data_IF_817348906737
#
_entry.id   IF_817348906737
#
_cell.length_a   1.000
_cell.length_b   1.000
_cell.length_c   1.000
_cell.angle_alpha   90.00
_cell.angle_beta   90.00
_cell.angle_gamma   90.00
#
_symmetry.space_group_name_H-M   'P 1'
#
loop_
_entity.id
_entity.type
_entity.pdbx_description
1 polymer ?
#
# COMPACT_ATOMS: atom_id res chain seq x y z
N UNK A 1 14.11 -7.26 0.45
CA UNK A 1 14.05 -6.68 -0.72
C UNK A 1 13.37 -7.36 -1.96
N UNK A 2 11.72 -6.26 -1.99
CA UNK A 2 10.78 -6.94 -3.21
C UNK A 2 11.11 -5.71 -4.31
N UNK A 3 11.31 -7.05 -5.37
CA UNK A 3 11.83 -6.75 -6.70
C UNK A 3 11.09 -7.26 -7.93
N UNK A 4 10.59 -6.95 -8.75
CA UNK A 4 9.56 -7.17 -9.43
C UNK A 4 10.59 -7.48 -11.05
N UNK A 5 10.54 -8.50 -11.81
CA UNK A 5 10.83 -8.86 -12.61
C UNK A 5 9.99 -7.93 -13.76
N UNK A 6 11.20 -7.04 -14.95
CA UNK A 6 9.88 -5.91 -15.77
C UNK A 6 10.58 -6.39 -17.35
N UNK A 7 9.26 -6.50 -18.00
CA UNK A 7 9.07 -7.54 -19.59
C UNK A 7 9.91 -8.78 -19.80
N UNK A 8 10.58 -8.75 -20.85
CA UNK A 8 11.34 -9.93 -20.87
C UNK A 8 12.97 -9.83 -20.69
N UNK A 9 13.15 -8.85 -20.36
CA UNK A 9 14.42 -8.65 -19.88
C UNK A 9 15.03 -9.09 -18.86
N UNK A 10 16.27 -9.20 -18.46
CA UNK A 10 16.99 -9.11 -17.35
C UNK A 10 16.55 -8.28 -16.28
N UNK A 11 16.35 -6.86 -16.51
CA UNK A 11 16.04 -5.86 -15.71
C UNK A 11 14.80 -6.23 -14.75
N UNK A 12 15.37 -5.42 -13.71
CA UNK A 12 14.13 -5.67 -12.61
C UNK A 12 13.84 -3.97 -11.99
N UNK A 13 12.05 -3.94 -11.81
CA UNK A 13 12.43 -3.00 -10.68
C UNK A 13 12.65 -2.95 -9.50
N UNK A 14 13.55 -1.78 -9.29
CA UNK A 14 13.60 -1.94 -7.53
C UNK A 14 13.43 -1.17 -6.91
N UNK A 15 13.28 0.04 -7.20
CA UNK A 15 12.27 1.72 -6.50
C UNK A 15 11.73 2.55 -7.73
N UNK A 16 10.62 3.08 -7.36
CA UNK A 16 10.23 4.47 -7.89
C UNK A 16 10.53 5.52 -6.52
N UNK A 17 11.07 6.54 -7.46
CA UNK A 17 11.17 7.89 -6.41
C UNK A 17 11.09 9.18 -6.98
N UNK A 18 10.55 10.22 -6.22
CA UNK A 18 10.60 11.43 -6.62
C UNK A 18 11.82 12.09 -6.40
N UNK A 19 12.27 13.06 -6.92
CA UNK A 19 13.52 13.93 -6.73
C UNK A 19 12.71 15.14 -6.83
N UNK A 20 12.90 15.93 -5.42
CA UNK A 20 12.37 17.58 -5.79
C UNK A 20 13.16 18.91 -6.82
N UNK A 21 14.80 18.48 -6.73
CA UNK A 21 15.51 19.29 -8.02
C UNK A 21 15.63 18.60 -9.14
N UNK A 22 15.16 17.30 -9.29
CA UNK A 22 14.95 16.27 -10.68
C UNK A 22 16.30 15.78 -10.60
N UNK A 23 16.74 14.82 -10.81
CA UNK A 23 17.85 13.75 -11.97
C UNK A 23 17.57 13.62 -12.96
N UNK A 24 19.27 13.49 -13.79
CA UNK A 24 19.66 13.34 -14.56
C UNK A 24 18.97 11.84 -15.31
N UNK A 25 18.17 11.16 -16.80
CA UNK A 25 18.10 9.88 -16.74
C UNK A 25 19.09 9.68 -17.24
N UNK A 26 19.63 8.48 -17.09
CA UNK A 26 20.62 7.49 -17.51
C UNK A 26 21.05 7.19 -18.95
N UNK A 27 19.78 6.85 -19.51
CA UNK A 27 19.25 6.63 -20.64
C UNK A 27 19.70 7.89 -22.04
N UNK A 28 19.10 8.97 -21.32
CA UNK A 28 18.48 9.99 -22.42
C UNK A 28 19.34 11.70 -21.86
N UNK A 29 19.77 11.55 -20.37
CA UNK A 29 20.32 12.74 -19.77
C UNK A 29 18.66 13.54 -19.52
N UNK A 30 17.99 13.66 -19.87
CA UNK A 30 17.16 14.45 -19.77
C UNK A 30 16.74 14.89 -18.09
N UNK A 31 16.39 15.30 -17.40
CA UNK A 31 15.93 15.40 -16.01
C UNK A 31 14.67 15.68 -15.48
N UNK A 32 14.47 14.59 -14.87
CA UNK A 32 13.53 14.47 -14.20
C UNK A 32 12.73 14.22 -12.74
N UNK A 33 11.58 14.54 -12.94
CA UNK A 33 11.08 14.65 -11.33
C UNK A 33 10.79 12.86 -10.96
N UNK A 34 10.08 12.28 -11.92
CA UNK A 34 9.67 11.41 -11.11
C UNK A 34 10.90 9.65 -11.98
N UNK A 35 11.63 8.65 -11.26
CA UNK A 35 12.47 8.36 -11.81
C UNK A 35 11.96 6.86 -10.94
N UNK A 36 12.69 6.14 -12.17
CA UNK A 36 12.53 4.45 -11.81
C UNK A 36 14.04 3.55 -11.77
N UNK A 37 14.64 3.49 -11.01
CA UNK A 37 15.58 2.42 -10.47
C UNK A 37 15.17 1.02 -10.30
N UNK A 38 16.47 0.89 -11.69
CA UNK A 38 16.25 -0.70 -12.22
C UNK A 38 17.65 -1.44 -12.72
N UNK A 39 17.47 -2.24 -11.83
CA UNK A 39 18.66 -3.47 -12.20
C UNK A 39 18.84 -4.89 -12.50
N UNK A 40 19.85 -4.90 -13.27
CA UNK A 40 19.77 -6.04 -14.01
C UNK A 40 21.02 -6.90 -12.83
N UNK A 41 19.94 -8.09 -12.56
CA UNK A 41 20.75 -8.92 -11.28
C UNK A 41 21.73 -10.06 -11.98
N UNK A 42 21.88 -9.88 -13.39
CA UNK A 42 22.56 -11.18 -13.87
C UNK A 42 24.21 -10.50 -14.38
N UNK A 43 24.40 -8.80 -14.63
CA UNK A 43 25.16 -8.10 -14.62
C UNK A 43 25.64 -7.34 -13.29
N UNK A 44 24.32 -7.30 -12.35
CA UNK A 44 24.66 -6.21 -11.58
C UNK A 44 24.34 -4.70 -11.84
N UNK A 45 25.02 -4.49 -12.91
CA UNK A 45 24.61 -2.78 -13.53
C UNK A 45 22.85 -2.48 -12.84
N UNK A 46 23.14 -1.06 -12.57
CA UNK A 46 21.63 -0.11 -12.10
C UNK A 46 21.73 0.99 -12.86
N UNK A 47 20.23 1.66 -13.12
CA UNK A 47 20.19 2.50 -14.24
C UNK A 47 19.08 3.46 -13.17
N UNK A 48 19.22 4.38 -13.45
CA UNK A 48 17.74 5.32 -12.74
C UNK A 48 17.40 6.39 -14.11
N UNK A 49 16.37 6.08 -14.29
CA UNK A 49 15.82 6.16 -16.01
C UNK A 49 14.20 6.69 -15.74
N UNK A 50 13.68 7.65 -16.43
CA UNK A 50 12.34 8.29 -16.85
C UNK A 50 11.66 6.93 -17.25
N UNK A 51 10.01 7.70 -17.27
CA UNK A 51 9.20 6.40 -17.36
C UNK A 51 9.32 5.59 -18.58
N UNK A 52 9.44 6.80 -19.47
CA UNK A 52 9.49 6.59 -21.27
C UNK A 52 10.55 5.94 -21.31
N UNK A 53 11.81 6.20 -21.05
CA UNK A 53 13.46 5.42 -20.90
C UNK A 53 13.19 3.70 -20.38
N UNK A 54 12.82 3.84 -19.37
CA UNK A 54 12.25 2.57 -18.63
C UNK A 54 11.66 2.03 -19.54
N UNK A 55 11.19 2.10 -19.97
CA UNK A 55 9.99 1.30 -20.94
C UNK A 55 11.09 0.61 -22.38
N UNK A 56 12.13 1.44 -22.79
CA UNK A 56 13.01 1.43 -24.39
C UNK A 56 14.32 0.57 -23.31
N UNK A 57 14.70 0.64 -22.17
CA UNK A 57 15.57 -0.08 -21.57
C UNK A 57 15.61 -1.65 -21.20
N UNK A 58 14.17 -1.67 -20.44
CA UNK A 58 13.39 -2.63 -19.74
C UNK A 58 13.00 -3.18 -20.64
N UNK A 59 12.40 -3.31 -22.17
CA UNK A 59 10.98 -3.59 -22.33
C UNK A 59 9.98 -3.49 -21.51
N UNK A 60 9.65 -2.84 -20.64
CA UNK A 60 8.63 -2.15 -20.18
C UNK A 60 7.09 -2.53 -20.52
N UNK A 61 6.19 -3.49 -21.09
CA UNK A 61 4.92 -3.68 -21.77
C UNK A 61 3.92 -3.68 -20.86
N UNK A 62 2.52 -2.88 -21.04
CA UNK A 62 1.31 -3.13 -20.09
C UNK A 62 1.42 -4.02 -18.95
N UNK A 63 1.69 -5.27 -19.25
CA UNK A 63 1.74 -5.90 -18.05
C UNK A 63 2.67 -6.24 -16.91
N UNK A 64 4.01 -5.27 -17.40
CA UNK A 64 4.87 -5.01 -16.21
C UNK A 64 4.19 -3.41 -15.92
N UNK A 65 3.45 -3.16 -16.40
CA UNK A 65 3.26 -1.83 -15.52
C UNK A 65 1.69 -1.98 -14.41
N UNK A 66 1.08 -3.31 -15.16
CA UNK A 66 0.21 -4.26 -13.91
C UNK A 66 1.02 -4.74 -12.96
N UNK A 67 2.08 -5.42 -13.39
CA UNK A 67 3.08 -6.18 -12.21
C UNK A 67 3.43 -5.01 -11.15
N UNK A 68 4.05 -3.84 -11.68
CA UNK A 68 3.91 -2.68 -10.71
C UNK A 68 3.20 -1.90 -9.61
N UNK A 69 1.83 -2.22 -10.32
CA UNK A 69 0.58 -1.84 -9.45
C UNK A 69 0.45 -2.71 -8.78
N UNK A 70 0.27 -4.52 -8.98
CA UNK A 70 0.02 -5.24 -8.33
C UNK A 70 1.39 -5.29 -7.24
N UNK A 71 2.50 -5.09 -7.49
CA UNK A 71 3.72 -4.79 -5.96
C UNK A 71 3.15 -3.61 -5.43
N UNK A 72 2.52 -2.67 -5.57
CA UNK A 72 2.41 -1.80 -4.99
C UNK A 72 1.31 -1.89 -4.00
N UNK A 73 0.42 -1.92 -4.76
CA UNK A 73 -1.03 -3.38 -3.94
C UNK A 73 -0.89 -3.66 -2.46
N UNK A 74 0.31 -4.80 -3.25
CA UNK A 74 1.39 -5.84 -2.06
C UNK A 74 1.59 -4.71 -0.99
N UNK A 75 2.62 -4.09 -1.50
CA UNK A 75 3.23 -3.20 -0.11
C UNK A 75 2.43 -2.51 0.76
N UNK A 76 1.13 -1.89 -0.39
CA UNK A 76 0.63 -1.23 0.87
C UNK A 76 -0.64 -1.82 1.44
N UNK A 77 -0.62 -3.32 0.73
CA UNK A 77 -1.49 -4.24 2.09
C UNK A 77 -0.67 -4.68 3.54
N UNK A 78 0.59 -4.70 3.14
CA UNK A 78 1.90 -5.27 3.93
C UNK A 78 2.03 -4.31 5.26
N UNK A 79 1.91 -3.57 4.72
CA UNK A 79 2.51 -1.98 5.62
C UNK A 79 1.08 -1.79 6.42
N UNK A 80 -0.29 -1.68 5.29
CA UNK A 80 -1.69 -2.10 6.60
C UNK A 80 -1.66 -2.60 7.46
N UNK A 81 -1.41 -3.94 7.19
CA UNK A 81 -1.41 -5.16 7.80
C UNK A 81 -0.39 -5.19 9.20
N UNK A 82 0.85 -4.42 8.96
CA UNK A 82 1.33 -4.04 10.13
C UNK A 82 1.10 -2.97 10.99
N UNK A 83 0.75 -1.94 10.37
CA UNK A 83 -0.48 -0.97 11.10
C UNK A 83 -1.35 -1.50 11.95
N UNK A 84 -2.27 -2.26 11.47
CA UNK A 84 -3.16 -2.97 12.14
C UNK A 84 -2.46 -4.32 13.41
N UNK A 85 -1.75 -4.30 13.25
CA UNK A 85 -0.89 -5.55 14.14
C UNK A 85 -0.16 -4.50 15.21
N UNK A 86 0.22 -3.15 14.78
CA UNK A 86 1.06 -2.59 16.04
C UNK A 86 -0.55 -2.06 16.67
N UNK A 87 -1.89 -1.84 15.83
CA UNK A 87 -3.17 -1.11 17.34
C UNK A 87 -3.84 -2.52 17.46
N UNK A 88 -3.64 -3.45 17.53
CA UNK A 88 -4.22 -4.80 17.72
C UNK A 88 -3.50 -4.81 19.47
N UNK A 89 -1.84 -4.67 19.05
CA UNK A 89 -1.02 -4.98 20.23
C UNK A 89 -1.43 -3.50 21.62
N UNK A 90 -1.78 -2.77 21.10
CA UNK A 90 -1.76 -1.20 21.89
C UNK A 90 -3.23 -1.42 22.49
N UNK A 91 -4.32 -2.27 21.76
CA UNK A 91 -5.62 -1.97 22.15
C UNK A 91 -6.67 -3.47 21.57
N UNK A 92 -6.14 -4.43 22.40
CA UNK A 92 -6.64 -5.55 22.32
C UNK A 92 -8.46 -5.53 21.91
N UNK A 93 -8.53 -5.01 23.04
CA UNK A 93 -10.13 -4.94 23.53
C UNK A 93 -10.74 -4.26 22.16
N UNK A 94 -10.43 -3.12 21.76
CA UNK A 94 -10.92 -2.22 20.45
C UNK A 94 -10.65 -2.84 19.40
N UNK A 95 -9.36 -3.90 19.02
CA UNK A 95 -9.70 -4.90 17.77
C UNK A 95 -10.70 -5.47 18.09
N UNK A 96 -10.94 -6.46 19.56
CA UNK A 96 -11.46 -7.52 18.86
C UNK A 96 -13.04 -6.98 19.21
N UNK A 97 -13.18 -5.70 19.30
CA UNK A 97 -14.83 -5.38 19.06
C UNK A 97 -15.08 -5.27 17.30
N UNK A 98 -13.73 -4.51 17.22
CA UNK A 98 -13.88 -3.95 15.11
C UNK A 98 -13.94 -5.75 14.50
N UNK A 99 -13.21 -6.71 15.01
CA UNK A 99 -13.56 -8.04 14.69
C UNK A 99 -14.92 -8.84 14.48
N UNK A 100 -15.17 -8.81 16.17
CA UNK A 100 -16.53 -9.12 16.24
C UNK A 100 -17.80 -8.67 15.06
N UNK A 101 -17.64 -7.23 14.86
CA UNK A 101 -18.88 -6.36 14.19
C UNK A 101 -18.00 -6.35 12.62
N UNK A 102 -17.02 -7.09 12.30
CA UNK A 102 -16.99 -7.54 10.88
C UNK A 102 -17.67 -9.19 10.82
N UNK A 103 -17.40 -9.55 11.83
CA UNK A 103 -17.64 -11.20 11.95
C UNK A 103 -19.46 -10.87 11.71
N UNK A 104 -19.92 -9.84 12.31
CA UNK A 104 -21.55 -10.07 12.50
C UNK A 104 -22.36 -9.19 11.10
N UNK A 105 -21.72 -8.18 10.71
CA UNK A 105 -22.10 -7.34 9.56
C UNK A 105 -22.12 -8.46 8.66
N UNK A 106 -21.15 -9.43 8.50
CA UNK A 106 -20.97 -10.15 6.65
C UNK A 106 -21.82 -11.28 6.58
N UNK A 107 -22.65 -11.51 7.43
CA UNK A 107 -23.47 -12.67 6.99
C UNK A 107 -25.15 -11.76 6.82
N UNK A 108 -24.66 -10.54 7.80
CA UNK A 108 -26.14 -9.66 7.39
C UNK A 108 -26.38 -9.04 6.36
N UNK A 109 -25.21 -8.75 5.68
CA UNK A 109 -25.18 -7.17 4.74
C UNK A 109 -23.77 -8.18 3.79
N UNK A 110 -23.95 -9.21 3.10
CA UNK A 110 -22.87 -9.96 1.79
C UNK A 110 -22.75 -8.55 0.89
N UNK A 111 -21.78 -8.40 0.51
CA UNK A 111 -21.65 -7.79 -0.99
C UNK A 111 -20.87 -6.44 -0.02
N UNK A 112 -21.76 -5.85 0.90
CA UNK A 112 -21.55 -4.56 1.16
C UNK A 112 -20.21 -4.43 1.92
N UNK A 113 -19.81 -2.66 1.60
CA UNK A 113 -18.72 -2.36 2.65
C UNK A 113 -18.69 -2.28 3.88
N UNK A 114 -18.27 -2.92 5.12
CA UNK A 114 -18.31 -2.56 6.21
C UNK A 114 -17.69 -1.86 6.95
N UNK A 115 -18.33 -1.16 8.37
CA UNK A 115 -18.28 -0.18 8.56
C UNK A 115 -16.03 -0.46 9.40
N UNK A 116 -16.41 -1.73 9.83
CA UNK A 116 -15.36 -2.21 10.78
C UNK A 116 -13.84 -2.17 9.47
N UNK A 117 -13.82 -2.66 8.22
CA UNK A 117 -12.90 -2.68 7.51
C UNK A 117 -12.96 -1.07 6.89
N UNK A 118 -13.72 -0.35 6.90
CA UNK A 118 -13.62 1.35 6.86
C UNK A 118 -12.79 1.66 8.00
N UNK A 119 -12.96 1.40 8.99
CA UNK A 119 -12.13 1.73 10.28
C UNK A 119 -10.93 1.39 10.24
N UNK A 120 -10.48 0.04 10.02
CA UNK A 120 -9.06 -0.46 9.62
C UNK A 120 -8.49 -0.01 8.81
N UNK A 121 -8.90 0.31 7.52
CA UNK A 121 -8.47 0.95 6.64
C UNK A 121 -8.05 2.75 7.10
N UNK A 122 -8.80 3.50 7.56
CA UNK A 122 -8.60 4.24 8.41
C UNK A 122 -7.36 4.51 9.65
N UNK A 123 -7.32 2.79 10.28
CA UNK A 123 -6.22 2.90 11.07
C UNK A 123 -5.24 2.74 10.07
N UNK A 124 -4.85 1.74 9.29
CA UNK A 124 -4.00 1.55 8.44
C UNK A 124 -3.03 2.69 7.89
N UNK A 125 -4.26 3.58 7.68
CA UNK A 125 -3.10 5.00 6.85
C UNK A 125 -2.67 5.99 7.57
N UNK A 126 -2.96 5.35 9.15
CA UNK A 126 -2.52 6.60 9.66
C UNK A 126 -3.21 8.10 9.52
N UNK A 127 -4.07 7.85 9.63
CA UNK A 127 -5.38 9.02 9.73
C UNK A 127 -6.05 9.03 10.72
N UNK A 128 -5.68 8.15 11.85
CA UNK A 128 -6.14 8.31 12.98
C UNK A 128 -4.47 8.52 13.68
N UNK A 129 -4.47 9.65 14.33
CA UNK A 129 -3.16 9.62 15.03
C UNK A 129 -2.87 8.72 16.49
N UNK A 130 -2.11 8.87 17.34
CA UNK A 130 -1.79 8.14 18.64
C UNK A 130 -2.53 8.38 19.07
N UNK A 131 -3.18 10.06 19.09
CA UNK A 131 -3.77 10.22 20.55
C UNK A 131 -5.56 10.37 19.40
N UNK A 132 -5.66 10.03 18.50
CA UNK A 132 -6.76 10.02 17.71
C UNK A 132 -7.61 8.66 17.82
N UNK A 133 -6.93 7.69 18.24
CA UNK A 133 -7.77 6.15 18.34
C UNK A 133 -8.83 6.27 19.13
N UNK A 134 -8.31 6.35 20.53
CA UNK A 134 -9.44 6.40 21.60
C UNK A 134 -11.01 6.69 21.34
N UNK A 135 -10.75 8.03 20.67
CA UNK A 135 -12.28 9.23 20.13
C UNK A 135 -12.92 8.26 19.04
N UNK A 136 -11.99 7.80 18.17
CA UNK A 136 -12.42 7.47 16.85
C UNK A 136 -12.85 6.17 16.64
N UNK A 137 -12.42 4.94 18.08
CA UNK A 137 -12.91 3.84 18.59
C UNK A 137 -14.41 4.32 19.56
N UNK A 138 -14.27 5.40 20.14
CA UNK A 138 -15.60 5.42 21.01
C UNK A 138 -16.90 5.98 20.16
N UNK A 139 -16.31 6.37 18.85
CA UNK A 139 -17.17 7.42 18.17
C UNK A 139 -17.69 5.99 17.06
N UNK A 140 -16.96 4.97 16.30
CA UNK A 140 -17.08 3.45 16.21
C UNK A 140 -18.32 2.69 16.98
N UNK A 141 -18.05 2.61 18.03
CA UNK A 141 -18.17 1.86 19.19
C UNK A 141 -19.89 2.55 19.46
N UNK A 142 -19.89 3.78 19.84
CA UNK A 142 -21.18 4.28 19.93
C UNK A 142 -22.09 4.04 18.95
N UNK A 143 -21.81 4.34 17.46
CA UNK A 143 -22.81 3.83 16.23
C UNK A 143 -23.27 2.64 16.17
N UNK A 144 -22.10 1.75 16.56
CA UNK A 144 -22.20 -0.18 16.50
C UNK A 144 -22.65 -0.54 17.14
N UNK A 145 -22.68 -0.13 18.84
CA UNK A 145 -23.16 -0.59 19.82
C UNK A 145 -24.96 -1.32 19.85
N UNK A 146 -24.86 -2.65 19.52
CA UNK A 146 -26.57 -2.81 19.79
C UNK A 146 -26.96 -2.11 20.56
N UNK A 147 -28.17 -0.93 20.20
CA UNK A 147 -28.44 -0.52 21.04
C UNK A 147 -29.51 -1.72 21.62
N UNK A 148 -29.39 -2.42 22.48
CA UNK A 148 -29.91 -3.33 23.33
C UNK A 148 -31.24 -2.60 23.43
N UNK A 149 -32.33 -2.59 22.97
CA UNK A 149 -33.55 -2.19 22.86
C UNK A 149 -33.83 -3.38 23.85
N UNK A 150 -34.43 -3.09 25.38
CA UNK A 150 -35.06 -4.15 26.20
C UNK A 150 -36.13 -5.13 25.57
#
# INVERSE_FOLDING_TARGET
MISARIGDTDWHLTAIRSSREGHACDHCGRRLKHLYDVTNPRTGEALTVGRGCCKKVTGWTLAAAEAARLLRHAQEQARQAAVWAEFTAAHPDGARAVEQDAADWRPAFPGQANLAAHFRWQVSRGAITRNGWAHRLDVYLREHRPRHTP
#
